data_IF_393422235568
#
_entry.id   IF_393422235568
#
_cell.length_a   1.000
_cell.length_b   1.000
_cell.length_c   1.000
_cell.angle_alpha   90.00
_cell.angle_beta   90.00
_cell.angle_gamma   90.00
#
_symmetry.space_group_name_H-M   'P 1'
#
loop_
_entity.id
_entity.type
_entity.pdbx_description
1 polymer ?
#
# COMPACT_ATOMS: atom_id res chain seq x y z
N UNK A 1 16.07 -9.84 -27.24
CA UNK A 1 16.49 -8.67 -26.25
C UNK A 1 17.33 -9.17 -25.01
N UNK A 2 18.68 -10.04 -25.22
CA UNK A 2 19.34 -10.43 -24.07
C UNK A 2 19.59 -9.75 -22.87
N UNK A 3 19.62 -7.92 -22.92
CA UNK A 3 19.44 -7.41 -21.84
C UNK A 3 18.78 -6.65 -21.82
N UNK A 4 17.45 -7.22 -21.74
CA UNK A 4 16.11 -6.26 -21.05
C UNK A 4 15.91 -6.67 -19.54
N UNK A 5 16.00 -5.64 -18.65
CA UNK A 5 15.41 -6.14 -17.22
C UNK A 5 14.31 -5.54 -16.95
N UNK A 6 13.98 -4.71 -17.47
CA UNK A 6 12.82 -4.27 -17.17
C UNK A 6 11.38 -4.29 -18.12
N UNK A 7 10.66 -4.61 -17.86
CA UNK A 7 9.14 -5.13 -19.05
C UNK A 7 7.76 -4.68 -18.19
N UNK A 8 7.38 -4.08 -19.16
CA UNK A 8 6.04 -3.13 -18.49
C UNK A 8 5.11 -3.92 -19.53
N UNK A 9 4.15 -4.55 -18.55
CA UNK A 9 2.78 -5.46 -19.26
C UNK A 9 1.44 -4.94 -19.28
N UNK A 10 0.60 -4.53 -19.73
CA UNK A 10 -0.61 -3.30 -19.60
C UNK A 10 -1.31 -4.17 -20.68
N UNK A 11 -2.69 -4.55 -20.35
CA UNK A 11 -3.75 -4.94 -21.31
C UNK A 11 -4.85 -5.82 -20.65
N UNK A 12 -6.27 -5.94 -21.23
CA UNK A 12 -6.93 -6.84 -20.96
C UNK A 12 -6.77 -7.84 -21.92
N UNK A 13 -6.57 -9.16 -21.37
CA UNK A 13 -6.41 -10.58 -23.00
C UNK A 13 -5.45 -10.36 -23.35
N UNK A 14 -3.88 -9.74 -23.36
CA UNK A 14 -2.67 -10.04 -24.24
C UNK A 14 -1.72 -11.32 -23.73
N UNK A 15 -1.89 -11.85 -23.04
CA UNK A 15 -0.78 -12.91 -22.15
C UNK A 15 -0.95 -13.93 -22.80
N UNK A 16 -2.78 -14.50 -22.54
CA UNK A 16 -2.74 -15.92 -23.32
C UNK A 16 -2.71 -16.31 -24.67
N UNK A 17 -1.35 -16.24 -25.31
CA UNK A 17 -0.39 -17.09 -25.07
C UNK A 17 0.62 -16.66 -25.27
N UNK A 18 1.12 -15.82 -24.44
CA UNK A 18 2.80 -15.13 -24.81
C UNK A 18 3.76 -16.17 -23.76
N UNK A 19 4.43 -17.30 -24.22
CA UNK A 19 5.23 -18.30 -23.52
C UNK A 19 6.56 -17.20 -23.55
N UNK A 20 6.92 -16.55 -22.66
CA UNK A 20 8.32 -15.94 -22.40
C UNK A 20 9.29 -17.12 -21.22
N UNK A 21 8.86 -18.22 -21.40
CA UNK A 21 9.28 -18.90 -20.38
C UNK A 21 10.83 -19.15 -21.06
N UNK A 22 10.57 -19.56 -22.27
CA UNK A 22 12.35 -19.42 -22.74
C UNK A 22 13.01 -17.98 -22.84
N UNK A 23 12.38 -16.86 -22.62
CA UNK A 23 13.46 -15.60 -22.77
C UNK A 23 14.68 -15.80 -22.26
N UNK A 24 15.63 -15.43 -23.32
CA UNK A 24 17.16 -14.97 -23.04
C UNK A 24 17.58 -14.13 -22.11
N UNK A 25 16.61 -13.47 -21.95
CA UNK A 25 17.08 -12.48 -20.56
C UNK A 25 16.65 -12.28 -19.35
N UNK A 26 17.29 -12.13 -18.65
CA UNK A 26 16.88 -12.04 -16.94
C UNK A 26 16.13 -10.95 -16.38
N UNK A 27 14.85 -10.56 -15.83
CA UNK A 27 14.35 -9.26 -15.51
C UNK A 27 14.83 -9.12 -14.30
N UNK A 28 14.57 -7.78 -13.69
CA UNK A 28 14.64 -7.34 -12.23
C UNK A 28 13.36 -6.60 -12.06
N UNK A 29 13.06 -5.73 -12.88
CA UNK A 29 11.72 -5.33 -12.57
C UNK A 29 10.55 -5.73 -13.50
N UNK A 30 9.67 -5.94 -13.10
CA UNK A 30 8.45 -6.16 -14.21
C UNK A 30 6.99 -5.63 -13.26
N UNK A 31 6.05 -4.65 -13.91
CA UNK A 31 5.22 -4.17 -14.14
C UNK A 31 4.09 -4.99 -14.86
N UNK A 32 2.65 -5.94 -14.06
CA UNK A 32 1.94 -6.35 -14.50
C UNK A 32 0.85 -5.72 -14.25
N UNK A 33 -0.60 -5.29 -15.18
CA UNK A 33 -1.23 -4.92 -14.88
C UNK A 33 -2.62 -5.90 -15.63
N UNK A 34 -3.09 -6.49 -15.28
CA UNK A 34 -3.85 -7.86 -15.56
C UNK A 34 -5.04 -7.88 -15.97
N UNK A 35 -5.66 -9.33 -15.56
CA UNK A 35 -5.78 -10.22 -15.24
C UNK A 35 -3.79 -11.49 -15.43
N UNK A 36 -3.75 -11.67 -14.35
CA UNK A 36 -2.44 -12.63 -14.12
C UNK A 36 -3.21 -14.08 -14.41
N UNK A 37 -2.83 -14.69 -15.50
CA UNK A 37 -3.17 -15.95 -15.49
C UNK A 37 -1.99 -16.69 -15.42
N UNK A 38 -2.17 -18.34 -15.52
CA UNK A 38 -0.94 -19.22 -15.25
C UNK A 38 0.24 -19.19 -16.13
N UNK A 39 0.04 -18.49 -17.27
CA UNK A 39 1.36 -18.29 -18.11
C UNK A 39 2.40 -16.99 -17.48
N UNK A 40 1.41 -16.47 -17.28
CA UNK A 40 2.35 -15.15 -16.87
C UNK A 40 2.98 -15.46 -14.96
N UNK A 41 1.92 -16.58 -14.30
CA UNK A 41 2.64 -16.51 -13.34
C UNK A 41 4.04 -17.68 -13.54
N UNK A 42 4.25 -18.76 -14.88
CA UNK A 42 4.67 -19.62 -14.90
C UNK A 42 6.27 -18.48 -15.85
N UNK A 43 5.89 -17.88 -16.19
CA UNK A 43 6.82 -16.57 -17.01
C UNK A 43 7.51 -16.02 -15.34
N UNK A 44 6.92 -15.48 -14.73
CA UNK A 44 7.49 -15.28 -13.43
C UNK A 44 8.33 -16.19 -12.66
N UNK A 45 8.02 -17.04 -12.26
CA UNK A 45 8.85 -18.19 -11.77
C UNK A 45 9.74 -18.45 -12.69
N UNK A 46 9.98 -18.45 -14.04
CA UNK A 46 11.20 -18.35 -14.63
C UNK A 46 12.38 -17.37 -14.55
N UNK A 47 12.14 -16.24 -13.83
CA UNK A 47 12.38 -15.24 -13.64
C UNK A 47 12.98 -14.92 -12.17
N UNK A 48 13.60 -15.43 -11.41
CA UNK A 48 14.69 -15.35 -10.31
C UNK A 48 14.99 -14.25 -10.19
N UNK A 49 15.08 -13.34 -10.76
CA UNK A 49 16.40 -12.09 -10.86
C UNK A 49 15.38 -10.86 -9.90
N UNK A 50 13.92 -11.33 -10.46
CA UNK A 50 13.24 -10.11 -10.20
C UNK A 50 13.10 -9.85 -8.70
N UNK A 51 13.28 -8.72 -8.42
CA UNK A 51 13.83 -7.74 -7.36
C UNK A 51 12.30 -6.70 -6.83
N UNK A 52 12.16 -6.64 -7.91
CA UNK A 52 10.97 -5.58 -7.57
C UNK A 52 9.50 -5.92 -8.84
N UNK A 53 8.34 -6.65 -8.25
CA UNK A 53 7.13 -6.82 -9.01
C UNK A 53 6.14 -6.42 -8.21
N UNK A 54 5.58 -5.43 -9.41
CA UNK A 54 4.49 -4.95 -9.46
C UNK A 54 2.98 -5.46 -10.34
N UNK A 55 1.67 -6.25 -9.76
CA UNK A 55 0.79 -6.70 -10.39
C UNK A 55 -0.36 -6.23 -9.53
N UNK A 56 -0.64 -5.43 -10.46
CA UNK A 56 -1.86 -4.33 -10.11
C UNK A 56 -3.19 -4.32 -10.88
N UNK A 57 -3.95 -4.97 -10.27
CA UNK A 57 -5.62 -5.18 -11.08
C UNK A 57 -6.63 -3.60 -11.51
N UNK A 58 -6.55 -3.66 -12.68
CA UNK A 58 -7.30 -2.41 -12.66
C UNK A 58 -8.64 -2.67 -12.01
N UNK A 59 -8.83 -1.91 -11.21
CA UNK A 59 -10.30 -1.49 -10.59
C UNK A 59 -11.36 -1.91 -11.19
N UNK A 60 -11.39 -1.76 -12.49
CA UNK A 60 -12.50 -1.92 -13.11
C UNK A 60 -13.31 -3.08 -13.57
N UNK A 61 -12.39 -4.54 -12.90
CA UNK A 61 -12.76 -5.84 -13.25
C UNK A 61 -12.62 -6.65 -12.16
N UNK A 62 -13.75 -7.38 -11.75
CA UNK A 62 -14.08 -8.31 -10.40
C UNK A 62 -12.84 -9.41 -10.62
N UNK A 63 -11.57 -9.20 -11.16
CA UNK A 63 -11.00 -10.33 -11.88
C UNK A 63 -9.23 -9.13 -10.58
N UNK A 64 -8.57 -11.14 -10.36
CA UNK A 64 -7.57 -10.87 -9.25
C UNK A 64 -6.50 -12.28 -9.98
N UNK A 65 -5.48 -11.78 -9.63
CA UNK A 65 -4.66 -12.92 -9.58
C UNK A 65 -5.12 -14.11 -9.14
N UNK A 66 -4.71 -15.25 -9.41
CA UNK A 66 -4.58 -16.36 -8.53
C UNK A 66 -3.69 -16.96 -7.96
N UNK A 67 -4.07 -16.92 -6.65
CA UNK A 67 -2.88 -16.72 -5.38
C UNK A 67 -2.30 -18.35 -5.72
N UNK A 68 -2.82 -19.51 -6.11
CA UNK A 68 -2.39 -20.77 -5.80
C UNK A 68 -1.08 -20.99 -7.06
N UNK A 69 -0.98 -20.06 -7.73
CA UNK A 69 0.25 -20.00 -8.45
C UNK A 69 1.82 -19.29 -8.03
N UNK A 70 1.48 -18.90 -6.84
CA UNK A 70 2.34 -17.99 -6.31
C UNK A 70 2.82 -18.76 -4.78
N UNK A 71 2.20 -19.89 -4.74
CA UNK A 71 2.88 -20.80 -3.19
C UNK A 71 3.96 -21.24 -3.47
N UNK A 72 4.68 -21.27 -4.53
CA UNK A 72 6.36 -21.74 -4.19
C UNK A 72 7.24 -21.01 -3.50
N UNK A 73 7.82 -21.64 -2.72
CA UNK A 73 8.81 -20.98 -1.47
C UNK A 73 9.92 -20.47 -2.49
N UNK A 74 10.29 -21.04 -3.05
CA UNK A 74 11.80 -20.69 -4.28
C UNK A 74 11.43 -19.66 -5.38
N UNK A 75 10.10 -19.40 -5.49
CA UNK A 75 10.10 -18.61 -6.55
C UNK A 75 10.37 -17.03 -6.01
N UNK A 76 11.05 -16.23 -6.71
CA UNK A 76 11.47 -14.83 -6.76
C UNK A 76 12.29 -14.78 -5.07
N UNK A 77 13.46 -15.23 -4.78
CA UNK A 77 14.61 -15.38 -3.58
C UNK A 77 14.92 -14.24 -3.55
N UNK A 78 15.28 -13.28 -3.72
CA UNK A 78 15.36 -11.95 -4.13
C UNK A 78 14.64 -10.64 -4.32
N UNK A 79 13.15 -11.26 -4.10
CA UNK A 79 12.23 -9.92 -4.17
C UNK A 79 12.11 -9.11 -3.02
N UNK A 80 12.38 -7.92 -3.19
CA UNK A 80 12.56 -6.78 -2.56
C UNK A 80 11.18 -5.62 -2.59
N UNK A 81 10.92 -5.73 -3.30
CA UNK A 81 9.81 -4.26 -3.45
C UNK A 81 8.53 -5.35 -4.34
N UNK A 82 7.05 -5.28 -3.72
CA UNK A 82 5.83 -5.94 -3.98
C UNK A 82 5.02 -4.92 -3.71
N UNK A 83 4.05 -5.03 -5.23
CA UNK A 83 3.02 -4.28 -5.12
C UNK A 83 1.80 -5.21 -5.53
N UNK A 84 0.56 -5.22 -4.98
CA UNK A 84 -0.33 -6.55 -5.53
C UNK A 84 -1.18 -6.37 -4.05
N UNK A 85 -2.41 -7.31 -4.77
CA UNK A 85 -3.33 -7.62 -4.22
C UNK A 85 -2.98 -8.31 -2.38
N UNK A 86 -3.37 -7.91 -1.68
CA UNK A 86 -3.26 -8.48 0.37
C UNK A 86 -2.84 -10.40 -0.05
N UNK A 87 -3.75 -11.11 -1.26
CA UNK A 87 -3.68 -12.26 -0.99
C UNK A 87 -2.33 -12.39 -2.20
N UNK A 88 -1.95 -11.75 -2.73
CA UNK A 88 -0.77 -12.05 -3.31
C UNK A 88 0.03 -11.72 -2.60
N UNK A 89 0.30 -10.83 -1.81
CA UNK A 89 1.61 -10.48 -0.61
C UNK A 89 1.75 -11.45 -0.05
N UNK A 90 0.49 -12.01 0.70
CA UNK A 90 0.50 -12.81 1.89
C UNK A 90 1.49 -14.01 1.29
N UNK A 91 1.18 -14.85 0.18
CA UNK A 91 1.61 -16.14 -0.60
C UNK A 91 3.00 -15.57 -0.92
N UNK A 92 3.57 -14.29 -1.38
CA UNK A 92 5.18 -14.21 -1.99
C UNK A 92 5.66 -13.71 -0.44
N UNK A 93 5.15 -13.04 0.46
CA UNK A 93 5.55 -12.41 1.39
C UNK A 93 6.82 -13.80 2.46
N UNK A 94 6.42 -14.90 2.49
CA UNK A 94 7.43 -15.64 3.57
C UNK A 94 8.72 -15.89 3.21
N UNK A 95 9.54 -15.66 3.46
CA UNK A 95 10.59 -15.81 3.29
C UNK A 95 11.64 -15.41 2.44
N UNK A 96 11.30 -14.28 2.35
CA UNK A 96 11.73 -13.39 0.90
C UNK A 96 12.39 -12.07 1.69
N UNK A 97 13.47 -11.18 1.35
CA UNK A 97 13.74 -10.02 1.55
C UNK A 97 12.94 -8.74 1.30
N UNK A 98 11.38 -8.91 1.31
CA UNK A 98 10.66 -8.02 0.97
C UNK A 98 10.99 -6.78 2.23
N UNK A 99 11.04 -5.21 1.46
CA UNK A 99 11.10 -3.66 2.04
C UNK A 99 10.31 -3.06 2.17
N UNK A 100 9.76 -3.27 0.79
CA UNK A 100 9.07 -2.12 0.20
C UNK A 100 7.87 -2.99 0.01
N UNK A 101 6.68 -2.97 0.31
CA UNK A 101 5.21 -3.02 0.18
C UNK A 101 4.29 -2.12 -0.18
N UNK A 102 3.52 -2.46 -1.42
CA UNK A 102 2.47 -1.45 -1.71
C UNK A 102 1.29 -2.87 -1.58
N UNK A 103 -0.05 -2.56 -0.85
CA UNK A 103 -0.81 -3.53 -0.82
C UNK A 103 -2.04 -2.33 -1.38
N UNK A 104 -2.77 -3.00 -2.54
CA UNK A 104 -3.94 -2.53 -3.28
C UNK A 104 -5.00 -3.78 -2.88
N UNK A 105 -6.15 -3.36 -2.20
CA UNK A 105 -6.95 -4.43 -1.95
C UNK A 105 -7.70 -4.42 -3.26
N UNK A 106 -8.52 -5.85 -3.43
CA UNK A 106 -9.38 -6.08 -4.76
C UNK A 106 -10.32 -7.24 -4.13
N UNK A 107 -11.33 -6.83 -5.69
CA UNK A 107 -12.89 -7.34 -5.36
C UNK A 107 -12.19 -9.23 -4.93
N UNK A 108 -12.07 -9.39 -4.82
CA UNK A 108 -11.17 -11.05 -5.32
C UNK A 108 -10.82 -11.50 -3.59
N UNK A 109 -9.95 -11.04 -3.31
CA UNK A 109 -9.23 -10.91 -2.11
C UNK A 109 -9.50 -10.03 -0.63
N UNK A 110 -10.40 -9.39 -1.04
CA UNK A 110 -10.44 -8.18 0.38
C UNK A 110 -11.67 -8.78 0.89
N UNK A 111 -11.91 -9.78 1.61
CA UNK A 111 -13.04 -9.89 2.32
C UNK A 111 -12.60 -9.95 3.89
N UNK A 112 -12.94 -8.75 3.90
CA UNK A 112 -13.26 -8.32 5.33
C UNK A 112 -12.21 -7.97 6.01
N UNK A 113 -12.09 -7.17 7.57
CA UNK A 113 -10.95 -6.95 8.48
C UNK A 113 -10.38 -8.11 8.42
N UNK A 114 -10.70 -9.34 9.08
CA UNK A 114 -9.93 -10.28 9.41
C UNK A 114 -9.27 -10.79 8.16
N UNK A 115 -9.69 -10.99 6.92
CA UNK A 115 -8.86 -11.25 6.46
C UNK A 115 -7.72 -10.22 5.70
N UNK A 116 -7.99 -9.26 5.93
CA UNK A 116 -6.48 -8.05 6.07
C UNK A 116 -5.75 -8.45 7.29
N UNK A 117 -6.06 -8.47 8.33
CA UNK A 117 -5.33 -8.82 9.67
C UNK A 117 -4.10 -9.94 9.24
N UNK A 118 -4.86 -11.18 8.44
CA UNK A 118 -4.26 -12.41 8.17
C UNK A 118 -2.91 -12.04 7.09
N UNK A 119 -3.41 -11.55 6.61
CA UNK A 119 -2.32 -10.74 5.11
C UNK A 119 -1.44 -9.54 5.71
N UNK A 120 -1.65 -8.89 6.79
CA UNK A 120 -0.74 -7.68 7.11
C UNK A 120 0.47 -9.27 8.13
N UNK A 121 -0.08 -9.91 8.59
CA UNK A 121 0.54 -10.94 9.31
C UNK A 121 1.64 -12.07 8.57
N UNK A 122 1.10 -11.77 7.64
CA UNK A 122 2.30 -12.94 7.05
C UNK A 122 3.80 -12.00 6.36
N UNK A 123 3.71 -10.63 6.72
CA UNK A 123 4.99 -9.90 6.20
C UNK A 123 5.36 -9.92 7.44
N UNK A 124 4.96 -10.51 8.47
CA UNK A 124 6.36 -11.18 10.00
C UNK A 124 7.47 -12.36 9.53
N UNK A 125 6.82 -12.78 8.06
CA UNK A 125 7.53 -14.00 7.53
C UNK A 125 8.54 -13.73 6.60
N UNK A 126 8.62 -12.31 6.64
CA UNK A 126 9.77 -11.78 5.61
C UNK A 126 11.21 -12.11 6.44
N UNK A 127 12.40 -12.23 5.47
CA UNK A 127 13.46 -12.06 5.80
C UNK A 127 13.96 -11.11 5.79
N UNK A 128 13.92 -9.85 5.63
CA UNK A 128 14.10 -8.72 5.91
C UNK A 128 13.10 -7.31 6.66
N UNK A 129 13.36 -6.25 7.24
CA UNK A 129 12.48 -5.47 7.79
C UNK A 129 11.89 -4.86 6.75
N UNK A 130 10.62 -4.90 6.88
CA UNK A 130 9.75 -3.75 6.24
C UNK A 130 10.29 -2.01 6.51
N UNK A 131 10.60 -1.62 5.35
CA UNK A 131 11.11 -0.54 6.05
C UNK A 131 9.82 0.92 4.76
N UNK A 132 9.05 0.26 3.83
CA UNK A 132 8.00 1.17 3.43
C UNK A 132 6.69 0.36 3.06
N UNK A 133 6.11 0.90 3.53
CA UNK A 133 4.50 0.54 3.31
C UNK A 133 3.48 1.42 2.86
N UNK A 134 2.78 1.24 1.93
CA UNK A 134 1.93 1.84 1.17
C UNK A 134 0.47 1.01 1.19
N UNK A 135 -0.51 1.61 1.72
CA UNK A 135 -1.82 0.90 1.56
C UNK A 135 -2.57 2.18 0.83
N UNK A 136 -3.33 1.40 -0.14
CA UNK A 136 -3.89 2.03 -1.23
C UNK A 136 -5.39 2.03 -1.58
N UNK A 137 -6.17 1.47 -0.35
CA UNK A 137 -7.59 1.45 -0.20
C UNK A 137 -8.51 2.73 -1.11
N UNK A 138 -8.77 2.26 -2.62
CA UNK A 138 -9.82 2.48 -3.38
C UNK A 138 -11.18 2.18 -2.98
N UNK A 139 -12.16 3.26 -2.72
CA UNK A 139 -13.58 3.37 -2.77
C UNK A 139 -14.21 1.98 -1.70
N UNK A 140 -13.57 1.41 -0.52
CA UNK A 140 -14.08 0.34 0.79
C UNK A 140 -14.63 1.03 1.46
N UNK A 141 -15.50 1.34 2.18
CA UNK A 141 -16.13 2.25 3.93
C UNK A 141 -15.57 1.30 4.83
N UNK A 142 -15.31 -0.04 4.36
CA UNK A 142 -15.35 -1.08 5.31
C UNK A 142 -13.95 -1.27 6.49
N UNK A 143 -12.91 -0.83 5.77
CA UNK A 143 -11.62 -1.11 6.27
C UNK A 143 -10.72 0.43 5.68
N UNK A 144 -11.01 0.82 6.38
CA UNK A 144 -10.45 2.30 6.60
C UNK A 144 -8.52 2.33 6.56
N UNK A 145 -8.00 3.20 6.26
CA UNK A 145 -6.67 3.74 6.07
C UNK A 145 -6.18 4.05 7.81
N UNK A 146 -6.46 4.32 8.38
CA UNK A 146 -6.59 4.33 10.28
C UNK A 146 -6.79 3.06 10.68
N UNK A 147 -7.66 1.45 10.24
CA UNK A 147 -7.95 0.46 10.87
C UNK A 147 -6.60 -0.40 10.46
N UNK A 148 -6.05 -0.05 8.99
CA UNK A 148 -4.91 -0.72 9.01
C UNK A 148 -3.78 -0.43 9.81
N UNK A 149 -3.39 1.07 9.72
CA UNK A 149 -2.36 1.30 11.07
C UNK A 149 -2.70 0.51 12.65
N UNK A 150 -3.71 0.61 12.62
CA UNK A 150 -3.81 -0.03 14.16
C UNK A 150 -3.98 -1.80 13.85
N UNK A 151 -4.12 -2.06 12.71
CA UNK A 151 -3.45 -3.58 12.45
C UNK A 151 -2.19 -3.94 12.07
N UNK A 152 -1.37 -3.06 11.82
CA UNK A 152 0.39 -3.34 12.00
C UNK A 152 0.90 -3.17 13.61
N UNK A 153 0.22 -2.54 14.55
CA UNK A 153 0.30 -2.51 15.59
C UNK A 153 0.54 -4.15 16.60
N UNK A 154 -0.17 -5.03 15.47
CA UNK A 154 -0.23 -6.19 16.30
C UNK A 154 1.05 -7.33 15.55
N UNK A 155 2.01 -6.55 14.79
CA UNK A 155 2.97 -6.90 14.13
C UNK A 155 4.48 -6.67 14.46
N UNK A 156 5.49 -7.43 14.18
CA UNK A 156 6.87 -6.43 14.19
C UNK A 156 7.22 -5.29 13.02
N UNK A 157 5.91 -4.91 12.46
CA UNK A 157 6.32 -4.20 11.38
C UNK A 157 6.35 -2.64 12.14
N UNK A 158 5.76 -1.89 13.27
CA UNK A 158 6.21 -0.40 13.82
C UNK A 158 7.65 -0.63 13.89
N UNK A 159 8.30 -1.37 14.75
CA UNK A 159 9.67 -1.92 14.99
C UNK A 159 10.36 -1.16 14.08
N UNK A 160 10.31 -1.28 12.79
CA UNK A 160 11.47 -0.98 11.22
C UNK A 160 10.58 -0.33 10.42
N UNK A 161 9.08 0.43 10.63
CA UNK A 161 8.92 1.13 9.13
C UNK A 161 9.30 2.04 9.48
N UNK A 162 10.16 2.81 8.34
CA UNK A 162 10.74 3.86 7.91
C UNK A 162 9.37 5.16 7.37
N UNK A 163 8.46 4.30 6.33
CA UNK A 163 7.75 5.43 5.83
C UNK A 163 6.46 4.34 5.82
N UNK A 164 5.45 5.38 5.96
CA UNK A 164 4.00 4.62 6.12
C UNK A 164 3.45 6.07 4.98
N UNK A 165 2.42 5.33 3.81
CA UNK A 165 1.31 5.89 2.90
C UNK A 165 -0.01 5.25 3.28
N UNK A 166 -0.68 5.94 3.40
CA UNK A 166 -2.27 5.34 3.92
C UNK A 166 -3.20 6.59 2.76
N UNK A 167 -4.37 5.72 2.44
CA UNK A 167 -5.07 6.50 1.55
C UNK A 167 -6.39 6.90 2.72
N UNK A 168 -7.44 8.26 2.33
CA UNK A 168 -8.21 8.39 3.30
C UNK A 168 -8.92 9.14 2.21
N UNK A 169 -10.03 9.45 2.64
CA UNK A 169 -11.40 10.46 2.04
C UNK A 169 -11.09 11.77 2.40
N UNK A 170 -10.89 13.10 1.95
CA UNK A 170 -10.36 13.97 2.31
C UNK A 170 -12.01 15.32 2.94
N UNK A 171 -12.72 14.59 2.20
CA UNK A 171 -14.09 14.95 2.97
C UNK A 171 -14.32 14.68 4.08
N UNK A 172 -13.97 13.18 4.23
CA UNK A 172 -14.65 12.59 5.29
C UNK A 172 -13.53 12.98 6.68
N UNK A 173 -12.06 13.17 6.42
CA UNK A 173 -11.28 13.68 6.94
C UNK A 173 -11.66 15.31 7.95
N UNK A 174 -11.78 16.06 6.89
CA UNK A 174 -12.56 17.49 7.17
C UNK A 174 -13.81 17.60 7.85
N UNK A 175 -14.89 16.86 7.29
CA UNK A 175 -15.76 16.51 8.46
C UNK A 175 -15.47 16.37 9.56
N UNK A 176 -14.93 15.41 10.03
CA UNK A 176 -14.55 14.69 10.95
C UNK A 176 -13.87 15.69 11.79
N UNK A 177 -12.72 16.19 11.47
CA UNK A 177 -12.19 17.56 11.74
C UNK A 177 -13.18 18.57 12.31
N UNK A 178 -13.47 18.70 11.62
CA UNK A 178 -14.99 20.11 12.00
C UNK A 178 -16.04 19.46 12.69
N UNK A 179 -16.51 18.62 13.03
CA UNK A 179 -17.02 17.79 14.25
C UNK A 179 -16.55 17.95 15.63
N UNK A 180 -15.64 17.24 15.54
CA UNK A 180 -14.73 16.61 16.44
C UNK A 180 -13.02 17.09 16.62
N UNK A 181 -12.47 18.68 17.53
CA UNK A 181 -11.28 19.15 17.86
C UNK A 181 -10.19 18.00 18.28
N UNK A 182 -10.78 17.14 18.84
CA UNK A 182 -9.83 16.00 18.88
C UNK A 182 -9.40 14.88 18.15
N UNK A 183 -10.08 14.97 16.62
CA UNK A 183 -9.71 13.92 15.46
C UNK A 183 -8.37 14.03 15.07
N UNK A 184 -7.92 15.19 15.17
CA UNK A 184 -5.96 15.17 14.77
C UNK A 184 -5.45 14.52 15.51
N UNK A 185 -5.73 14.48 17.00
CA UNK A 185 -5.26 14.25 18.46
C UNK A 185 -5.10 12.39 18.48
N UNK A 186 -6.82 12.45 18.03
CA UNK A 186 -7.02 10.67 17.66
C UNK A 186 -5.98 9.93 16.60
N UNK A 187 -6.04 10.82 15.15
CA UNK A 187 -5.12 10.37 14.56
C UNK A 187 -3.51 10.24 15.21
N UNK A 188 -3.04 11.41 15.45
CA UNK A 188 -1.33 11.06 16.03
C UNK A 188 -1.39 10.34 16.86
N UNK A 189 -2.05 9.91 17.61
CA UNK A 189 -2.48 7.86 18.85
C UNK A 189 -2.22 7.33 17.92
N UNK A 190 -2.84 7.07 17.03
CA UNK A 190 -2.86 5.73 15.98
C UNK A 190 -1.17 5.46 15.88
N UNK A 191 -0.58 6.71 15.75
CA UNK A 191 1.21 6.23 15.37
C UNK A 191 1.56 5.81 16.67
N UNK A 192 1.66 5.99 17.90
CA UNK A 192 2.21 5.00 18.75
C UNK A 192 2.47 3.75 18.89
N UNK A 193 3.75 3.87 18.97
CA UNK A 193 4.71 2.50 19.17
C UNK A 193 5.37 1.79 17.99
N UNK A 194 5.43 3.11 16.69
CA UNK A 194 6.28 3.63 15.84
C UNK A 194 7.65 3.69 16.18
N UNK A 195 8.30 2.61 16.43
CA UNK A 195 9.96 3.28 16.55
C UNK A 195 10.70 4.04 15.60
N UNK A 196 10.56 3.44 14.35
CA UNK A 196 11.65 3.93 13.35
C UNK A 196 10.95 4.73 12.38
N UNK A 197 9.42 5.65 12.25
CA UNK A 197 8.89 5.68 11.41
C UNK A 197 9.17 7.39 11.23
N UNK A 198 9.54 7.89 10.47
CA UNK A 198 10.58 8.97 9.98
C UNK A 198 9.26 9.94 9.01
N UNK A 199 8.53 9.35 7.71
CA UNK A 199 7.89 9.50 6.86
C UNK A 199 6.75 9.05 7.12
N UNK A 200 5.33 9.63 7.61
CA UNK A 200 3.71 9.49 7.47
C UNK A 200 3.20 10.02 6.49
N UNK A 201 2.30 9.87 5.28
CA UNK A 201 2.08 10.05 4.16
C UNK A 201 -0.05 9.83 4.29
N UNK A 202 -0.60 10.54 4.44
CA UNK A 202 -2.10 10.68 3.78
C UNK A 202 -2.36 10.98 2.77
N UNK A 203 -2.56 9.82 1.76
CA UNK A 203 -3.27 10.29 0.57
C UNK A 203 -4.77 10.54 0.10
N UNK A 204 -5.02 11.49 -0.64
CA UNK A 204 -6.78 11.09 -1.12
C UNK A 204 -7.07 10.17 -1.76
N UNK A 205 -8.19 9.52 -1.33
CA UNK A 205 -8.68 8.34 -1.67
C UNK A 205 -9.25 8.32 -2.99
N UNK A 206 -9.89 9.12 -3.45
CA UNK A 206 -10.77 9.54 -4.75
C UNK A 206 -10.80 10.95 -5.13
N UNK A 207 -10.09 11.60 -6.53
CA UNK A 207 -9.86 12.89 -6.98
C UNK A 207 -11.67 13.77 -7.43
N UNK A 208 -12.34 12.71 -7.59
CA UNK A 208 -13.62 12.81 -8.19
C UNK A 208 -15.08 13.32 -7.25
N UNK A 209 -15.33 13.09 -6.27
CA UNK A 209 -15.97 13.49 -5.74
C UNK A 209 -16.47 14.64 -4.81
N UNK A 210 -14.99 15.30 -4.63
CA UNK A 210 -14.96 17.20 -4.33
C UNK A 210 -15.32 18.08 -5.28
N UNK A 211 -15.47 17.55 -6.74
CA UNK A 211 -15.58 18.42 -7.92
C UNK A 211 -17.08 18.84 -7.86
N UNK A 212 -17.46 17.62 -7.60
CA UNK A 212 -19.19 17.33 -7.86
C UNK A 212 -19.52 18.51 -6.35
N UNK A 213 -19.11 19.25 -5.62
CA UNK A 213 -19.28 19.95 -4.65
C UNK A 213 -18.54 20.58 -4.10
N UNK A 214 -19.36 22.04 -4.64
CA UNK A 214 -18.03 23.57 -4.40
C UNK A 214 -18.04 23.81 -2.85
N UNK A 215 -19.47 23.70 -2.01
CA UNK A 215 -19.46 23.82 -0.55
C UNK A 215 -18.64 23.18 0.16
N UNK A 216 -17.77 21.60 -0.60
CA UNK A 216 -16.87 20.50 0.13
C UNK A 216 -15.99 21.49 0.06
N UNK A 217 -15.23 21.97 -0.68
CA UNK A 217 -13.83 22.69 -0.58
C UNK A 217 -13.89 24.03 0.20
N UNK A 218 -14.86 24.65 0.30
CA UNK A 218 -14.83 25.68 1.42
C UNK A 218 -14.86 25.21 3.06
N UNK A 219 -14.85 23.84 3.30
CA UNK A 219 -15.12 23.01 4.42
C UNK A 219 -13.87 22.50 4.26
N UNK A 220 -13.31 21.98 3.37
CA UNK A 220 -11.68 21.42 3.13
C UNK A 220 -10.96 22.82 3.91
N UNK A 221 -11.16 23.83 2.93
CA UNK A 221 -9.91 25.13 3.46
C UNK A 221 -9.64 25.47 4.84
N UNK A 222 -11.50 25.56 5.29
CA UNK A 222 -11.28 26.40 6.00
C UNK A 222 -11.01 25.11 7.19
N UNK A 223 -10.92 23.86 7.18
CA UNK A 223 -10.42 22.96 8.29
C UNK A 223 -8.76 22.97 7.94
N UNK A 224 -7.99 23.03 6.82
CA UNK A 224 -6.56 23.32 6.76
C UNK A 224 -6.28 24.66 7.46
N UNK A 225 -6.85 25.81 7.09
CA UNK A 225 -7.11 26.79 7.42
C UNK A 225 -6.94 26.66 9.42
N UNK A 226 -7.30 26.01 9.73
CA UNK A 226 -7.33 25.76 11.65
C UNK A 226 -6.29 25.16 12.10
N UNK A 227 -6.45 23.78 11.18
CA UNK A 227 -5.54 23.05 11.62
C UNK A 227 -3.83 23.86 11.07
N UNK A 228 -2.93 24.50 10.16
CA UNK A 228 -2.15 25.25 10.23
C UNK A 228 -1.77 26.14 11.11
N UNK A 229 -2.61 26.78 11.89
CA UNK A 229 -2.66 27.90 12.77
C UNK A 229 -2.62 26.89 14.21
N UNK A 230 -2.53 25.64 14.13
CA UNK A 230 -1.99 25.47 15.74
C UNK A 230 -0.65 25.62 15.81
N UNK A 231 -0.08 26.00 16.85
CA UNK A 231 1.19 26.55 16.91
C UNK A 231 2.08 25.02 17.21
N UNK A 232 1.07 23.64 17.75
CA UNK A 232 1.94 22.73 18.27
C UNK A 232 1.70 21.54 17.89
N UNK A 233 1.26 21.20 16.37
CA UNK A 233 1.13 20.50 15.36
C UNK A 233 2.01 19.57 15.27
N UNK A 234 3.52 20.30 15.17
CA UNK A 234 5.17 19.10 15.45
C UNK A 234 4.95 18.52 16.23
N UNK A 235 4.84 18.98 17.33
CA UNK A 235 4.59 18.52 18.81
C UNK A 235 4.12 17.42 19.09
N UNK A 236 2.54 17.66 18.86
CA UNK A 236 1.79 16.91 18.46
C UNK A 236 1.93 15.44 18.39
N UNK A 237 2.59 15.09 16.75
CA UNK A 237 3.18 14.09 16.10
C UNK A 237 4.39 13.54 16.76
N UNK A 238 5.11 14.49 17.36
CA UNK A 238 6.43 13.32 17.62
C UNK A 238 6.37 13.22 19.51
N UNK A 239 4.70 13.33 19.84
CA UNK A 239 4.81 13.25 21.03
C UNK A 239 4.42 11.65 21.29
N UNK A 240 3.22 11.30 20.02
CA UNK A 240 2.92 10.32 19.52
C UNK A 240 3.88 9.33 19.06
N UNK A 241 4.47 9.48 17.77
CA UNK A 241 5.69 9.08 16.96
C UNK A 241 7.04 9.83 17.35
N UNK A 242 7.92 9.65 17.92
CA UNK A 242 9.16 10.88 18.25
C UNK A 242 10.05 10.56 17.20
N UNK A 243 10.31 9.65 16.33
CA UNK A 243 10.90 9.40 14.99
C UNK A 243 10.39 10.58 14.09
N UNK A 244 9.40 11.03 13.95
CA UNK A 244 8.85 11.74 12.80
C UNK A 244 10.08 13.10 12.37
N UNK A 245 10.01 12.49 11.07
CA UNK A 245 10.88 14.04 10.53
C UNK A 245 10.12 14.08 9.53
N UNK A 246 8.77 13.94 8.55
CA UNK A 246 8.03 14.17 7.82
C UNK A 246 6.82 13.82 8.46
N UNK A 247 5.60 14.97 7.91
CA UNK A 247 4.25 14.69 8.22
C UNK A 247 3.45 15.46 7.26
N UNK A 248 2.64 14.27 5.84
CA UNK A 248 2.24 15.45 4.67
C UNK A 248 0.79 14.59 4.90
N UNK A 249 -0.87 15.49 5.26
CA UNK A 249 -1.77 15.29 5.21
C UNK A 249 -2.38 15.89 3.36
N UNK A 250 -2.72 14.68 2.86
CA UNK A 250 -3.34 14.95 1.83
C UNK A 250 -2.33 15.89 0.77
N UNK A 251 -2.67 17.26 0.20
CA UNK A 251 -1.55 18.06 -0.59
C UNK A 251 -0.30 19.12 0.56
N UNK A 252 -1.08 19.02 1.67
CA UNK A 252 0.10 19.77 2.50
C UNK A 252 0.51 19.17 3.59
N UNK A 253 2.15 19.44 3.46
CA UNK A 253 3.35 19.12 4.25
C UNK A 253 2.93 19.97 5.61
N UNK A 254 2.84 19.10 7.01
CA UNK A 254 3.06 19.79 8.26
C UNK A 254 4.30 20.68 8.56
N UNK A 255 5.35 19.44 8.65
CA UNK A 255 6.42 19.54 9.13
C UNK A 255 7.57 18.59 8.34
#
# INVERSE_FOLDING_TARGET
>A
MPNLRELSLFGFSLFSPMDLSGSPFKLKSLLISPPTDIHIAKFISSQPTIVDLNITSFTLTRQCVNIDHFIDPTMLPDLHTITGCPGLIASLAPGRPLTNVIIRPCHVHDSNKADIIKYIASLDHTTAPIQSLHFDSDDRPEFSGWDFIECLKATGIPLSLVCLTVKANLLDFATQQAKNPSYLTEIAQVLQGFACLQYFEVEEAVQGLIQEQPSAHEVIDMVFAVIERQANLKDLWRQNCPSLTSVKLFDKTIF
#
